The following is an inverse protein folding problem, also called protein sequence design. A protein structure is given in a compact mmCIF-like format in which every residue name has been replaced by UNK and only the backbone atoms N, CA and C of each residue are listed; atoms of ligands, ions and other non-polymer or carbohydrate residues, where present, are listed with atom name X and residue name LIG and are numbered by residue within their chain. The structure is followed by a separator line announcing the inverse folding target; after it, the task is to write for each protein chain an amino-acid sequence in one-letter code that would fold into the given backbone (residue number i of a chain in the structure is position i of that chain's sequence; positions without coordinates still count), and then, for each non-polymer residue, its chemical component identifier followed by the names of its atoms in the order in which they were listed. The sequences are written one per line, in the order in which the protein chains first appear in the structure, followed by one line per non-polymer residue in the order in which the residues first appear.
data_IF_281539252459
#
_entry.id   IF_281539252459
#
_cell.length_a   1.000
_cell.length_b   1.000
_cell.length_c   1.000
_cell.angle_alpha   90.00
_cell.angle_beta   90.00
_cell.angle_gamma   90.00
#
_symmetry.space_group_name_H-M   'P 1'
#
loop_
_entity.id
_entity.type
_entity.pdbx_description
1 polymer ?
#
# COMPACT_ATOMS: atom_id res chain seq x y z
N UNK A 1 20.15 3.05 -6.61
CA UNK A 1 20.23 2.57 -8.14
C UNK A 1 18.69 1.60 -8.90
N UNK A 2 17.62 2.18 -8.03
CA UNK A 2 16.46 1.26 -8.45
C UNK A 2 16.52 0.78 -10.16
N UNK A 3 17.16 1.66 -10.87
CA UNK A 3 17.37 1.13 -12.02
C UNK A 3 18.26 -0.02 -12.80
N UNK A 4 18.61 -0.47 -11.74
CA UNK A 4 19.60 -1.90 -11.80
C UNK A 4 19.05 -2.97 -10.87
N UNK A 5 18.09 -2.78 -10.34
CA UNK A 5 17.18 -3.95 -9.44
C UNK A 5 16.81 -4.76 -10.93
N UNK A 6 16.79 -5.94 -10.36
CA UNK A 6 15.99 -7.00 -11.08
C UNK A 6 14.88 -7.24 -11.04
N UNK A 7 14.40 -7.85 -12.14
CA UNK A 7 12.52 -7.55 -12.04
C UNK A 7 12.01 -9.26 -12.21
N UNK A 8 11.51 -9.38 -10.71
CA UNK A 8 11.03 -10.71 -10.15
C UNK A 8 9.75 -10.71 -10.71
N UNK A 9 9.12 -11.67 -11.81
CA UNK A 9 7.96 -11.88 -12.37
C UNK A 9 7.47 -13.29 -11.71
N UNK A 10 6.35 -13.18 -10.86
CA UNK A 10 5.59 -14.25 -9.98
C UNK A 10 4.74 -14.91 -10.54
N UNK A 11 4.06 -16.14 -10.15
CA UNK A 11 2.89 -16.63 -10.37
C UNK A 11 2.45 -18.21 -9.86
N UNK A 12 1.47 -18.44 -10.34
CA UNK A 12 0.97 -19.66 -10.19
C UNK A 12 0.57 -20.22 -11.58
N UNK A 13 1.09 -21.17 -11.49
CA UNK A 13 0.53 -22.63 -12.92
C UNK A 13 0.61 -24.00 -12.15
N UNK A 14 -0.08 -25.05 -12.92
CA UNK A 14 0.30 -26.46 -12.12
C UNK A 14 1.73 -26.85 -12.23
N UNK A 15 1.57 -27.74 -11.00
CA UNK A 15 2.66 -27.96 -10.66
C UNK A 15 3.58 -29.22 -11.43
N UNK A 16 4.84 -28.10 -11.66
CA UNK A 16 6.01 -29.28 -12.52
C UNK A 16 5.78 -28.23 -14.00
N UNK A 17 5.19 -27.81 -13.72
CA UNK A 17 4.70 -26.91 -15.50
C UNK A 17 5.45 -25.84 -15.88
N UNK A 18 6.29 -26.10 -16.86
CA UNK A 18 7.53 -24.62 -17.32
C UNK A 18 6.28 -23.77 -17.65
N UNK A 19 7.28 -22.85 -17.06
CA UNK A 19 6.97 -20.79 -17.37
C UNK A 19 7.80 -20.69 -18.08
N UNK A 20 7.51 -19.78 -19.70
CA UNK A 20 8.30 -18.69 -19.94
C UNK A 20 7.52 -17.60 -19.73
N UNK A 21 8.58 -16.82 -19.84
CA UNK A 21 8.21 -15.01 -19.34
C UNK A 21 9.47 -14.52 -20.34
N UNK A 22 8.50 -13.48 -21.18
CA UNK A 22 9.36 -12.54 -22.26
C UNK A 22 9.11 -11.04 -21.79
N UNK A 23 10.32 -9.84 -22.13
CA UNK A 23 9.67 -8.87 -21.62
C UNK A 23 10.80 -7.99 -22.41
N UNK A 24 10.94 -7.12 -23.03
CA UNK A 24 11.95 -5.95 -24.00
C UNK A 24 13.20 -7.19 -24.56
N UNK A 25 12.19 -8.13 -25.22
CA UNK A 25 13.41 -8.68 -25.96
C UNK A 25 14.45 -9.64 -25.17
N UNK A 26 14.10 -9.79 -23.82
CA UNK A 26 14.29 -10.76 -22.69
C UNK A 26 13.73 -12.39 -22.65
N UNK A 27 14.37 -13.35 -22.50
CA UNK A 27 13.48 -14.52 -22.26
C UNK A 27 14.05 -15.05 -21.02
N UNK A 28 13.06 -16.00 -20.21
CA UNK A 28 13.82 -16.45 -18.86
C UNK A 28 12.35 -17.67 -18.98
N UNK A 29 12.81 -18.92 -18.61
CA UNK A 29 12.29 -19.73 -18.00
C UNK A 29 12.21 -20.39 -16.75
N UNK A 30 11.44 -20.88 -16.32
CA UNK A 30 11.61 -21.46 -14.62
C UNK A 30 10.19 -22.84 -14.95
N UNK A 31 10.33 -23.37 -13.76
CA UNK A 31 9.01 -24.88 -13.58
C UNK A 31 8.46 -24.03 -12.09
N UNK A 32 7.12 -24.27 -12.04
CA UNK A 32 6.11 -23.67 -11.24
C UNK A 32 6.68 -25.31 -9.95
N UNK A 33 6.91 -25.00 -8.89
CA UNK A 33 7.17 -25.68 -7.74
C UNK A 33 5.81 -27.00 -7.35
N UNK A 34 6.06 -27.53 -6.28
CA UNK A 34 4.89 -28.34 -5.44
C UNK A 34 3.53 -27.82 -5.58
N UNK A 35 3.92 -26.60 -4.63
CA UNK A 35 2.63 -25.26 -4.23
C UNK A 35 2.20 -24.71 -5.77
N UNK A 36 2.68 -24.95 -7.00
CA UNK A 36 2.05 -24.51 -8.13
C UNK A 36 3.01 -22.89 -8.06
N UNK A 37 3.53 -22.26 -7.52
CA UNK A 37 4.38 -20.69 -7.47
C UNK A 37 5.69 -21.11 -8.22
N UNK A 38 5.73 -20.12 -8.93
CA UNK A 38 7.20 -19.88 -9.81
C UNK A 38 7.08 -18.45 -9.59
N UNK A 39 8.68 -18.22 -9.80
CA UNK A 39 9.00 -17.04 -10.35
C UNK A 39 10.60 -16.98 -11.42
N UNK A 40 10.16 -15.75 -12.12
CA UNK A 40 11.17 -16.01 -12.97
C UNK A 40 12.05 -14.20 -13.02
N UNK A 41 13.31 -14.29 -12.95
CA UNK A 41 13.91 -12.73 -12.59
C UNK A 41 14.37 -12.48 -14.13
N UNK A 42 13.65 -11.24 -14.76
CA UNK A 42 14.68 -10.28 -15.31
C UNK A 42 15.59 -9.66 -15.27
N UNK A 43 16.27 -8.99 -16.08
CA UNK A 43 17.17 -8.43 -15.93
C UNK A 43 16.98 -7.02 -15.79
N UNK A 44 17.39 -6.11 -15.21
CA UNK A 44 16.68 -4.44 -15.17
C UNK A 44 16.47 -3.88 -16.55
N UNK A 45 15.18 -3.29 -16.82
CA UNK A 45 15.28 -2.06 -17.61
C UNK A 45 15.55 -0.58 -17.47
N UNK A 46 16.13 -0.01 -18.78
CA UNK A 46 16.35 0.86 -18.84
C UNK A 46 14.87 1.76 -18.73
N UNK A 47 14.98 2.89 -17.48
CA UNK A 47 14.24 3.41 -18.12
C UNK A 47 13.60 4.69 -19.20
N UNK A 48 12.41 4.31 -19.71
CA UNK A 48 12.13 5.13 -20.79
C UNK A 48 10.35 5.11 -21.20
N UNK A 49 10.52 6.48 -21.74
CA UNK A 49 8.65 6.23 -22.47
C UNK A 49 8.31 5.31 -22.92
N UNK A 50 8.90 3.81 -23.75
CA UNK A 50 8.78 2.77 -24.67
C UNK A 50 7.49 2.46 -23.70
N UNK A 51 6.50 1.51 -24.44
CA UNK A 51 5.60 0.77 -23.77
C UNK A 51 5.62 -0.60 -24.57
N UNK A 52 5.85 -2.07 -23.76
CA UNK A 52 6.73 -3.33 -24.00
C UNK A 52 5.20 -4.49 -23.64
N UNK A 53 5.32 -5.23 -23.91
CA UNK A 53 4.42 -6.21 -23.53
C UNK A 53 4.79 -7.43 -23.01
N UNK A 54 4.60 -7.95 -21.75
CA UNK A 54 5.21 -9.25 -20.80
C UNK A 54 4.22 -10.28 -21.40
N UNK A 55 4.98 -11.15 -21.68
CA UNK A 55 4.14 -12.43 -22.13
C UNK A 55 4.67 -13.68 -20.92
N UNK A 56 3.56 -14.01 -20.56
CA UNK A 56 3.86 -15.01 -19.38
C UNK A 56 2.53 -16.24 -20.14
N UNK A 57 3.97 -17.17 -21.13
CA UNK A 57 3.16 -18.72 -21.72
C UNK A 57 3.94 -19.69 -20.68
N UNK A 58 2.86 -20.82 -20.72
CA UNK A 58 3.02 -22.41 -20.53
C UNK A 58 2.36 -23.00 -21.28
N UNK A 59 3.09 -24.51 -21.40
CA UNK A 59 2.15 -25.23 -22.33
C UNK A 59 0.45 -25.25 -23.00
N UNK A 60 0.01 -24.97 -21.37
CA UNK A 60 -1.86 -24.98 -21.19
C UNK A 60 -2.20 -23.54 -22.00
N UNK A 61 -1.18 -22.69 -21.17
CA UNK A 61 -2.28 -20.80 -21.25
C UNK A 61 -0.83 -20.32 -21.92
N UNK A 62 -1.31 -18.89 -22.60
CA UNK A 62 -0.66 -17.54 -22.75
C UNK A 62 -1.22 -16.55 -21.81
N UNK A 63 -0.86 -15.96 -21.21
CA UNK A 63 -1.39 -14.35 -20.68
C UNK A 63 -0.27 -13.38 -21.43
N UNK A 64 -0.58 -12.39 -22.14
CA UNK A 64 -0.29 -11.06 -22.23
C UNK A 64 -0.63 -9.83 -21.52
N UNK A 65 0.03 -8.80 -20.68
CA UNK A 65 0.26 -7.80 -20.70
C UNK A 65 0.47 -6.55 -21.05
N UNK A 66 -0.29 -5.88 -21.54
CA UNK A 66 0.25 -4.98 -22.52
C UNK A 66 0.27 -3.56 -22.18
N UNK A 67 0.82 -2.54 -22.48
CA UNK A 67 1.16 -1.07 -21.79
C UNK A 67 2.26 -1.18 -20.93
N UNK A 68 3.49 -2.39 -20.70
CA UNK A 68 4.35 -2.27 -19.53
C UNK A 68 5.16 -1.45 -19.90
N UNK A 69 5.51 -0.11 -18.89
CA UNK A 69 6.10 0.69 -18.69
C UNK A 69 7.40 0.86 -17.84
N UNK A 70 8.50 1.17 -17.74
CA UNK A 70 9.73 1.04 -17.42
C UNK A 70 9.33 2.36 -16.60
N UNK A 71 9.39 2.75 -15.37
CA UNK A 71 9.42 3.69 -14.49
C UNK A 71 9.93 3.86 -12.60
N UNK A 72 9.78 5.09 -12.34
CA UNK A 72 9.58 4.57 -10.70
C UNK A 72 8.72 4.46 -10.09
N UNK A 73 7.93 3.21 -9.06
CA UNK A 73 7.10 3.42 -8.55
C UNK A 73 7.66 3.78 -6.79
N UNK A 74 5.84 4.34 -6.53
CA UNK A 74 5.75 4.92 -4.96
C UNK A 74 4.90 4.36 -4.43
N UNK A 75 4.93 3.98 -3.66
CA UNK A 75 3.98 3.75 -2.22
C UNK A 75 2.80 4.92 -1.42
N UNK A 76 2.36 5.14 -1.80
CA UNK A 76 1.11 6.44 -0.84
C UNK A 76 0.25 5.29 0.03
N UNK A 77 1.02 5.48 1.71
CA UNK A 77 0.09 4.94 2.48
C UNK A 77 -0.07 5.87 3.83
N UNK A 78 -1.18 5.73 4.40
CA UNK A 78 -1.32 6.27 5.33
C UNK A 78 -2.52 6.04 6.17
N UNK A 79 -3.07 7.18 6.83
CA UNK A 79 -4.37 6.82 7.06
C UNK A 79 -5.34 8.24 5.92
N UNK A 80 -6.58 8.66 6.28
CA UNK A 80 -7.80 9.63 5.56
C UNK A 80 -6.89 10.81 4.97
N UNK A 81 -6.11 11.09 5.22
CA UNK A 81 -5.49 12.56 4.44
C UNK A 81 -4.87 11.62 3.04
N UNK A 82 -3.89 10.81 3.43
CA UNK A 82 -3.67 10.05 2.32
C UNK A 82 -4.51 9.65 1.23
N UNK A 83 -5.56 8.88 1.86
CA UNK A 83 -6.81 8.18 1.03
C UNK A 83 -7.58 9.59 0.65
N UNK A 84 -7.51 10.69 0.78
CA UNK A 84 -8.22 12.05 0.60
C UNK A 84 -8.43 12.09 -1.19
N UNK A 85 -9.16 12.33 -2.06
CA UNK A 85 -9.32 11.91 -3.22
C UNK A 85 -9.50 12.82 -3.75
N UNK A 86 -8.58 13.34 -5.12
CA UNK A 86 -8.90 14.67 -6.22
C UNK A 86 -10.35 14.86 -6.19
N UNK A 87 -11.58 14.21 -6.39
CA UNK A 87 -12.74 15.00 -6.60
C UNK A 87 -13.05 15.75 -5.38
N UNK A 88 -12.49 15.65 -3.91
CA UNK A 88 -13.09 15.86 -2.65
C UNK A 88 -12.07 17.04 -2.40
N UNK A 89 -11.05 17.37 -3.10
CA UNK A 89 -10.58 18.47 -2.81
C UNK A 89 -10.96 20.24 -3.45
N UNK A 90 -10.85 20.86 -3.20
CA UNK A 90 -11.45 22.49 -3.40
C UNK A 90 -11.23 22.31 -5.13
N UNK A 91 -11.90 23.21 -5.79
CA UNK A 91 -12.46 23.26 -6.99
C UNK A 91 -11.49 23.36 -7.92
N UNK A 92 -10.50 24.58 -7.44
CA UNK A 92 -9.48 25.08 -8.43
C UNK A 92 -7.81 24.07 -8.82
N UNK A 93 -7.81 23.26 -7.37
CA UNK A 93 -6.95 22.21 -6.87
C UNK A 93 -7.47 20.95 -8.10
N UNK A 94 -8.72 20.61 -7.78
CA UNK A 94 -9.08 19.32 -8.42
C UNK A 94 -8.59 19.76 -10.22
N UNK A 95 -9.11 20.71 -10.71
CA UNK A 95 -9.45 21.35 -12.33
C UNK A 95 -8.08 21.16 -12.54
N UNK A 96 -7.13 21.75 -11.54
CA UNK A 96 -5.36 21.75 -12.10
C UNK A 96 -5.05 19.74 -12.15
N UNK A 97 -5.27 19.48 -11.33
CA UNK A 97 -4.86 18.04 -11.57
C UNK A 97 -5.44 17.20 -12.28
N UNK A 98 -7.10 17.51 -12.96
CA UNK A 98 -7.55 16.48 -13.92
C UNK A 98 -7.17 17.23 -15.21
N UNK A 99 -6.63 18.59 -15.37
CA UNK A 99 -6.44 18.50 -16.60
C UNK A 99 -4.63 18.56 -16.78
N UNK A 100 -4.06 18.52 -15.54
CA UNK A 100 -2.58 17.59 -15.84
C UNK A 100 -3.13 15.85 -16.28
N UNK A 101 -4.29 15.85 -15.79
CA UNK A 101 -4.16 14.31 -15.82
C UNK A 101 -4.81 14.04 -17.61
N UNK A 102 -4.88 15.31 -18.15
CA UNK A 102 -5.87 14.78 -19.51
C UNK A 102 -4.63 14.48 -20.62
N UNK A 103 -3.04 15.60 -19.98
CA UNK A 103 -1.96 15.68 -21.00
C UNK A 103 -1.23 14.48 -20.72
N UNK A 104 -0.85 13.69 -19.63
CA UNK A 104 0.07 13.10 -19.01
C UNK A 104 0.17 11.67 -18.80
N UNK A 105 -0.54 10.88 -19.74
CA UNK A 105 -0.67 9.56 -19.91
C UNK A 105 0.49 8.61 -19.34
N UNK A 106 1.92 9.05 -18.76
CA UNK A 106 2.58 8.51 -18.62
C UNK A 106 3.09 8.24 -17.02
N UNK A 107 1.37 8.82 -16.21
CA UNK A 107 1.72 8.16 -14.30
C UNK A 107 0.73 7.11 -14.75
N UNK A 108 0.68 5.78 -14.32
CA UNK A 108 0.16 4.63 -13.57
C UNK A 108 -0.27 4.76 -11.98
N UNK A 109 -1.11 4.82 -12.26
CA UNK A 109 -2.23 4.77 -10.63
C UNK A 109 -2.74 2.75 -10.20
N UNK A 110 -2.50 2.66 -9.19
CA UNK A 110 -2.92 1.16 -8.47
C UNK A 110 -3.42 1.46 -7.07
N UNK A 111 -4.40 1.04 -6.88
CA UNK A 111 -5.48 1.83 -5.92
C UNK A 111 -6.17 0.69 -5.42
N UNK A 112 -5.45 0.03 -4.14
CA UNK A 112 -6.01 -0.88 -3.12
C UNK A 112 -7.31 -0.46 -1.98
N UNK A 113 -8.40 -0.90 -2.64
CA UNK A 113 -9.57 -0.10 -2.28
C UNK A 113 -9.66 -0.85 -1.26
N UNK A 114 -10.65 -0.42 0.29
CA UNK A 114 -10.94 -1.33 1.15
C UNK A 114 -12.38 -1.69 0.62
N UNK A 115 -12.53 -2.72 1.17
CA UNK A 115 -14.21 -3.30 0.93
C UNK A 115 -14.93 -2.45 1.68
N UNK A 116 -14.74 -2.88 2.76
CA UNK A 116 -15.60 -2.19 4.15
C UNK A 116 -14.49 -0.60 4.42
N UNK A 117 -15.48 0.35 4.53
CA UNK A 117 -14.94 1.83 5.49
C UNK A 117 -15.24 1.29 6.96
N UNK A 118 -14.44 1.86 7.60
CA UNK A 118 -14.23 1.49 9.14
C UNK A 118 -15.05 2.64 10.09
N UNK A 119 -16.74 2.36 9.50
CA UNK A 119 -17.67 3.59 9.84
C UNK A 119 -18.15 3.06 11.09
N UNK A 120 -18.59 3.78 11.91
CA UNK A 120 -19.10 3.45 13.26
C UNK A 120 -20.79 2.48 12.98
N UNK A 121 -20.19 1.14 12.89
CA UNK A 121 -21.56 0.13 11.99
C UNK A 121 -21.15 -1.00 13.08
N UNK A 122 -21.75 -1.88 13.26
CA UNK A 122 -21.50 -3.43 13.52
C UNK A 122 -21.54 -3.89 12.06
N UNK A 123 -20.68 -5.02 11.78
CA UNK A 123 -20.55 -6.18 10.51
C UNK A 123 -21.28 -6.94 11.01
N UNK A 124 -21.62 -7.63 9.94
CA UNK A 124 -22.02 -8.84 9.53
C UNK A 124 -21.16 -9.72 9.46
N UNK A 125 -21.41 -11.49 9.77
CA UNK A 125 -21.06 -12.74 9.77
C UNK A 125 -19.61 -12.37 8.25
N UNK A 126 -20.27 -12.11 7.31
CA UNK A 126 -19.67 -12.50 6.18
C UNK A 126 -18.24 -11.40 6.21
N UNK A 127 -18.40 -10.04 6.36
CA UNK A 127 -17.57 -8.93 6.52
C UNK A 127 -16.27 -9.75 7.84
N UNK A 128 -16.97 -9.90 8.63
CA UNK A 128 -16.17 -10.43 9.87
C UNK A 128 -15.48 -11.85 9.33
N UNK A 129 -15.79 -13.17 8.89
CA UNK A 129 -15.52 -14.19 8.08
C UNK A 129 -14.20 -13.53 7.13
N UNK A 130 -14.47 -12.56 6.16
CA UNK A 130 -13.48 -12.30 5.47
C UNK A 130 -12.19 -11.98 5.95
N UNK A 131 -12.49 -10.68 6.61
CA UNK A 131 -11.47 -10.12 7.25
C UNK A 131 -10.75 -10.98 8.37
N UNK A 132 -10.96 -12.58 8.71
CA UNK A 132 -10.08 -13.54 9.63
C UNK A 132 -9.86 -14.33 8.39
N UNK A 133 -9.86 -14.03 7.30
CA UNK A 133 -8.85 -14.39 5.88
C UNK A 133 -7.68 -13.48 5.32
N UNK A 134 -7.63 -12.32 5.96
CA UNK A 134 -7.31 -10.97 4.84
C UNK A 134 -7.79 -10.51 3.69
N UNK A 135 -8.68 -10.58 3.22
CA UNK A 135 -10.17 -10.00 2.14
C UNK A 135 -10.10 -8.95 2.30
N UNK A 136 -9.40 -8.24 3.11
CA UNK A 136 -10.07 -6.65 3.02
C UNK A 136 -9.77 -6.13 1.99
N UNK A 137 -8.99 -6.20 1.02
CA UNK A 137 -9.07 -5.17 -0.28
C UNK A 137 -9.58 -5.64 -1.73
N UNK A 138 -10.15 -4.68 -2.37
CA UNK A 138 -11.00 -5.36 -3.52
C UNK A 138 -9.28 -5.46 -4.42
N UNK A 139 -9.61 -6.69 -5.16
CA UNK A 139 -8.69 -6.82 -6.51
C UNK A 139 -8.06 -5.33 -7.33
N UNK A 140 -7.33 -4.47 -7.25
CA UNK A 140 -6.74 -3.72 -7.86
C UNK A 140 -5.41 -4.16 -9.07
N UNK A 141 -5.90 -2.97 -10.23
CA UNK A 141 -5.11 -3.12 -11.00
C UNK A 141 -4.70 -1.78 -11.50
N UNK A 142 -3.18 -2.11 -12.08
CA UNK A 142 -2.77 -0.45 -12.86
C UNK A 142 -3.84 0.17 -13.98
N UNK A 143 -3.88 1.26 -13.72
CA UNK A 143 -4.67 2.07 -14.50
C UNK A 143 -3.74 3.34 -14.91
N UNK A 144 -4.08 4.12 -16.60
CA UNK A 144 -3.94 4.81 -16.89
C UNK A 144 -4.37 5.69 -15.77
N UNK A 145 -3.10 6.99 -16.21
CA UNK A 145 -4.15 8.83 -15.08
C UNK A 145 -4.16 9.37 -16.70
N UNK A 146 -5.89 9.08 -16.42
CA UNK A 146 -7.11 10.37 -17.28
C UNK A 146 -7.84 10.92 -16.21
N UNK A 147 -8.40 11.54 -16.49
CA UNK A 147 -9.53 12.32 -15.74
C UNK A 147 -10.65 11.61 -15.13
N UNK A 148 -10.93 10.44 -15.45
CA UNK A 148 -11.64 9.70 -14.53
C UNK A 148 -10.88 8.43 -13.44
N UNK A 149 -9.74 8.23 -13.54
CA UNK A 149 -9.03 7.04 -12.54
C UNK A 149 -8.34 8.60 -11.48
N UNK A 150 -8.00 9.80 -12.32
CA UNK A 150 -7.23 10.07 -11.37
C UNK A 150 -8.23 10.97 -10.16
N UNK A 151 -9.33 11.60 -10.79
CA UNK A 151 -10.61 11.87 -10.18
C UNK A 151 -10.94 11.13 -8.37
N UNK A 152 -10.66 9.89 -8.72
CA UNK A 152 -10.46 8.33 -7.75
C UNK A 152 -9.52 8.40 -6.88
N UNK A 153 -8.63 8.72 -7.26
CA UNK A 153 -7.15 8.28 -6.57
C UNK A 153 -6.98 9.32 -5.41
N UNK A 154 -6.01 9.40 -4.68
CA UNK A 154 -5.08 10.02 -3.76
C UNK A 154 -4.66 11.84 -4.36
N UNK A 155 -5.09 12.81 -3.79
CA UNK A 155 -4.93 13.60 -3.72
C UNK A 155 -3.50 14.33 -3.73
N UNK A 156 -2.88 13.90 -2.64
CA UNK A 156 -1.53 14.24 -2.37
C UNK A 156 -0.49 13.36 -2.89
N UNK A 157 -0.94 12.18 -3.09
CA UNK A 157 -0.22 11.16 -3.71
C UNK A 157 -0.20 10.84 -5.15
N UNK A 158 -1.29 12.05 -5.84
CA UNK A 158 -1.45 12.81 -6.83
C UNK A 158 -0.69 13.55 -7.35
N UNK A 159 -0.60 14.75 -6.34
CA UNK A 159 -0.06 16.14 -6.86
C UNK A 159 1.80 15.56 -6.33
N UNK A 160 2.40 14.58 -5.72
CA UNK A 160 3.55 14.20 -5.48
C UNK A 160 3.96 13.24 -6.82
N UNK A 161 3.08 12.40 -7.46
CA UNK A 161 3.36 12.02 -8.83
C UNK A 161 3.71 12.97 -9.69
N UNK A 162 3.15 13.86 -9.92
CA UNK A 162 2.96 15.17 -10.78
C UNK A 162 4.33 15.88 -11.12
N UNK A 163 4.58 16.14 -10.21
CA UNK A 163 6.09 16.99 -9.35
C UNK A 163 7.36 15.79 -9.77
N UNK A 164 6.97 14.59 -10.10
CA UNK A 164 8.12 13.63 -10.18
C UNK A 164 8.55 13.44 -11.48
N UNK A 165 6.90 13.22 -12.38
CA UNK A 165 6.66 13.34 -13.65
C UNK A 165 7.42 14.34 -14.25
N UNK A 166 7.24 15.85 -13.70
CA UNK A 166 7.53 16.83 -14.39
C UNK A 166 9.20 17.07 -14.44
N UNK A 167 9.32 17.01 -12.76
CA UNK A 167 11.33 17.19 -12.79
C UNK A 167 11.91 15.46 -13.09
N UNK A 168 11.48 14.43 -13.32
CA UNK A 168 12.03 13.47 -14.09
C UNK A 168 12.03 12.66 -15.49
N UNK A 169 11.06 13.56 -15.95
CA UNK A 169 10.71 12.80 -17.42
C UNK A 169 10.73 11.54 -17.54
N UNK A 170 10.75 10.71 -16.27
CA UNK A 170 10.08 9.33 -16.36
C UNK A 170 8.69 8.84 -16.16
N UNK A 171 8.30 7.90 -16.74
CA UNK A 171 6.75 6.94 -16.30
C UNK A 171 7.01 6.93 -14.55
N UNK A 172 6.03 7.50 -13.66
CA UNK A 172 5.84 7.09 -12.73
C UNK A 172 4.66 6.26 -12.02
N UNK A 173 4.76 5.34 -11.84
CA UNK A 173 4.13 4.35 -10.98
C UNK A 173 3.41 4.87 -9.51
N UNK A 174 2.31 5.24 -9.03
CA UNK A 174 1.52 5.52 -7.72
C UNK A 174 1.10 4.35 -7.01
N UNK A 175 1.35 3.71 -6.14
CA UNK A 175 0.57 2.35 -5.60
C UNK A 175 -0.18 3.12 -4.36
N UNK A 176 -1.11 3.41 -4.43
CA UNK A 176 -2.69 3.76 -2.87
C UNK A 176 -2.79 2.75 -2.00
N UNK A 177 -2.08 2.88 -0.72
CA UNK A 177 -2.78 1.77 -0.04
C UNK A 177 -2.93 2.26 1.12
N UNK A 178 -4.14 3.32 1.58
CA UNK A 178 -4.51 4.36 2.51
C UNK A 178 -5.57 3.67 3.22
N UNK A 179 -5.46 3.82 4.69
CA UNK A 179 -7.07 3.12 5.47
C UNK A 179 -7.53 4.37 6.29
N UNK A 180 -8.26 5.05 6.12
CA UNK A 180 -9.08 5.91 7.03
C UNK A 180 -8.97 5.23 8.75
N UNK A 181 -8.56 6.42 9.30
CA UNK A 181 -8.33 6.40 10.82
C UNK A 181 -7.43 4.95 11.66
N UNK A 182 -6.46 4.34 10.69
CA UNK A 182 -5.61 3.51 10.86
C UNK A 182 -4.79 3.68 11.68
N UNK A 183 -4.43 3.10 12.14
CA UNK A 183 -3.39 3.33 13.54
C UNK A 183 -1.65 2.97 12.59
N UNK A 184 -0.79 3.39 13.12
CA UNK A 184 0.95 2.90 12.72
C UNK A 184 0.90 1.66 13.19
N UNK A 185 0.43 1.29 14.14
CA UNK A 185 0.61 -0.10 14.96
C UNK A 185 -0.25 -1.34 13.76
N UNK A 186 -0.93 -0.74 13.08
CA UNK A 186 -1.55 -1.80 11.94
C UNK A 186 -0.94 -1.86 10.70
N UNK A 187 0.30 -1.22 10.99
CA UNK A 187 1.10 -1.02 9.35
C UNK A 187 2.85 -1.78 9.23
N UNK A 188 2.75 -2.28 10.95
CA UNK A 188 4.14 -3.16 11.19
C UNK A 188 3.96 -4.31 11.34
N UNK A 189 5.05 -4.57 10.46
CA UNK A 189 5.10 -6.45 10.89
C UNK A 189 5.05 -6.90 11.97
N UNK A 190 4.32 -8.36 12.10
CA UNK A 190 4.18 -9.66 13.26
C UNK A 190 5.78 -9.48 14.12
N UNK A 191 6.30 -10.26 12.92
CA UNK A 191 8.26 -10.42 13.86
C UNK A 191 8.55 -8.60 14.34
N UNK A 192 8.15 -7.88 13.48
CA UNK A 192 9.05 -6.54 14.08
C UNK A 192 8.36 -6.09 15.96
N UNK A 193 6.87 -6.05 15.79
CA UNK A 193 6.01 -5.71 17.07
C UNK A 193 6.03 -7.04 17.91
N UNK A 194 6.51 -8.61 17.51
CA UNK A 194 7.02 -9.18 18.95
C UNK A 194 8.12 -9.02 19.36
N UNK A 195 9.36 -8.69 19.07
CA UNK A 195 10.69 -8.47 19.08
C UNK A 195 10.92 -7.42 20.12
N UNK A 196 10.15 -5.93 19.19
CA UNK A 196 10.88 -4.85 19.82
C UNK A 196 9.45 -3.91 20.48
N UNK A 197 8.41 -4.01 20.44
CA UNK A 197 6.95 -3.30 21.49
C UNK A 197 5.86 -4.57 21.19
N UNK A 198 6.41 -6.34 22.08
CA UNK A 198 5.07 -7.04 22.41
C UNK A 198 3.95 -6.79 23.02
N UNK A 199 4.11 -5.49 24.18
CA UNK A 199 2.87 -5.38 24.78
C UNK A 199 1.73 -4.34 24.18
N UNK A 200 2.08 -4.06 22.98
CA UNK A 200 1.15 -3.48 21.93
C UNK A 200 0.12 -4.25 21.13
N UNK A 201 0.45 -5.73 21.70
CA UNK A 201 -0.23 -7.30 20.73
C UNK A 201 -0.92 -7.39 21.85
N UNK A 202 -0.99 -7.28 23.29
CA UNK A 202 -1.58 -8.01 23.98
C UNK A 202 -3.38 -7.20 24.34
N UNK A 203 -3.89 -8.13 23.94
CA UNK A 203 -5.40 -7.34 24.32
C UNK A 203 -5.47 -6.16 23.79
N UNK A 204 -5.51 -6.08 22.44
CA UNK A 204 -5.38 -4.58 21.65
C UNK A 204 -6.61 -3.55 21.91
N UNK A 205 -7.38 -4.55 22.16
CA UNK A 205 -8.81 -3.58 22.11
C UNK A 205 -8.99 -3.06 23.56
N UNK A 206 -8.43 -3.01 24.13
CA UNK A 206 -8.50 -2.93 25.96
C UNK A 206 -7.18 -2.24 25.92
N UNK A 207 -6.16 -2.29 25.33
CA UNK A 207 -4.31 -1.77 25.72
C UNK A 207 -4.71 0.07 25.33
N UNK A 208 -4.22 0.41 26.29
CA UNK A 208 -4.18 2.13 26.52
C UNK A 208 -3.22 2.47 25.57
N UNK A 209 -2.08 1.78 24.98
CA UNK A 209 -1.20 2.04 24.48
C UNK A 209 -1.55 2.26 22.63
N UNK A 210 -3.01 2.28 22.41
CA UNK A 210 -4.10 2.22 21.50
C UNK A 210 -4.56 3.19 21.72
N UNK A 211 -5.04 4.09 21.16
CA UNK A 211 -6.47 5.32 21.11
C UNK A 211 -7.53 4.70 21.10
N UNK A 212 -8.54 5.33 22.67
CA UNK A 212 -9.28 5.00 22.95
C UNK A 212 -10.59 4.75 21.29
N UNK A 213 -10.83 5.99 20.91
CA UNK A 213 -11.60 6.16 19.85
C UNK A 213 -11.67 4.37 18.66
N UNK A 214 -10.04 4.66 18.53
CA UNK A 214 -9.51 3.37 17.59
C UNK A 214 -10.21 2.38 18.26
N UNK A 215 -10.39 1.44 19.41
CA UNK A 215 -10.52 0.56 20.32
C UNK A 215 -11.95 0.76 20.27
N UNK A 216 -12.70 1.79 20.65
CA UNK A 216 -14.08 1.41 20.54
C UNK A 216 -14.63 0.93 19.14
N UNK A 217 -14.22 2.21 18.37
CA UNK A 217 -14.80 1.96 17.09
C UNK A 217 -14.97 0.32 16.73
N UNK A 218 -13.05 -0.14 16.49
CA UNK A 218 -13.03 -1.99 16.65
C UNK A 218 -14.07 -3.00 17.07
N UNK A 219 -14.23 -2.06 18.67
CA UNK A 219 -15.02 -2.93 19.12
C UNK A 219 -16.60 -3.21 19.04
N UNK A 220 -17.22 -1.63 18.45
CA UNK A 220 -18.41 -1.61 17.53
C UNK A 220 -18.54 -2.79 16.48
N UNK A 221 -17.45 -2.27 15.64
CA UNK A 221 -17.31 -3.59 14.27
C UNK A 221 -17.24 -4.36 14.11
N UNK A 222 -16.81 -5.21 15.74
CA UNK A 222 -17.04 -6.93 15.62
C UNK A 222 -17.78 -7.33 16.68
N UNK A 223 -18.37 -6.32 17.27
CA UNK A 223 -19.34 -6.89 18.47
C UNK A 223 -20.13 -7.81 18.37
N UNK A 224 -20.20 -8.33 16.70
CA UNK A 224 -20.89 -9.36 16.53
C UNK A 224 -20.41 -11.04 16.05
N UNK A 225 -18.91 -10.92 16.69
CA UNK A 225 -18.16 -11.76 16.34
C UNK A 225 -18.03 -12.87 17.22
N UNK A 226 -18.39 -14.21 17.13
CA UNK A 226 -18.26 -15.03 17.91
C UNK A 226 -16.80 -16.04 17.84
N UNK A 227 -15.91 -15.27 17.33
CA UNK A 227 -14.28 -16.08 17.14
C UNK A 227 -13.84 -14.92 18.36
N UNK A 228 -13.26 -15.44 19.51
CA UNK A 228 -12.22 -14.27 20.16
C UNK A 228 -11.15 -13.73 19.64
N UNK A 229 -10.85 -14.28 18.40
CA UNK A 229 -9.77 -14.06 17.35
C UNK A 229 -9.77 -13.22 16.67
N UNK A 230 -10.96 -12.65 16.54
CA UNK A 230 -11.45 -11.63 15.09
C UNK A 230 -10.63 -10.87 14.81
N UNK A 231 -10.43 -10.82 13.53
CA UNK A 231 -9.21 -9.88 12.64
C UNK A 231 -10.19 -8.16 12.67
N UNK A 232 -9.61 -7.56 12.67
CA UNK A 232 -9.76 -6.16 11.84
C UNK A 232 -8.73 -5.08 12.10
N UNK A 233 -9.21 -4.52 10.89
CA UNK A 233 -8.50 -3.70 10.00
C UNK A 233 -7.20 -2.37 11.07
N UNK A 234 -7.68 -2.38 12.27
CA UNK A 234 -7.23 -1.10 13.12
C UNK A 234 -6.18 -2.32 14.14
N UNK A 235 -6.48 -3.33 14.18
CA UNK A 235 -5.75 -4.32 15.02
C UNK A 235 -3.89 -4.09 14.47
N UNK A 236 -3.51 -4.24 15.51
CA UNK A 236 -1.49 -4.46 15.08
C UNK A 236 -1.35 -5.25 14.08
N UNK A 237 -0.72 -5.17 13.14
CA UNK A 237 0.02 -5.94 11.96
C UNK A 237 -1.05 -6.21 11.06
N UNK A 238 -2.01 -5.97 11.16
CA UNK A 238 -3.34 -6.39 10.24
C UNK A 238 -3.31 -5.54 8.88
N UNK A 239 -2.96 -4.09 8.75
CA UNK A 239 -3.06 -3.91 7.36
C UNK A 239 -1.67 -4.09 6.85
N UNK A 240 -0.61 -4.52 7.41
CA UNK A 240 0.88 -5.51 7.14
C UNK A 240 0.44 -6.67 6.43
N UNK A 241 -0.24 -7.21 6.98
CA UNK A 241 -0.39 -8.83 6.93
C UNK A 241 -1.25 -8.74 5.47
N UNK A 242 -2.55 -8.17 5.21
CA UNK A 242 -3.36 -7.67 4.24
C UNK A 242 -3.08 -6.97 3.24
N UNK A 243 -2.38 -5.89 3.27
CA UNK A 243 -2.30 -4.73 2.55
C UNK A 243 -0.70 -4.66 2.06
N UNK A 244 0.09 -4.97 2.78
CA UNK A 244 1.69 -4.00 2.46
C UNK A 244 2.53 -5.63 2.00
N UNK A 245 2.30 -6.55 2.82
CA UNK A 245 2.66 -8.18 2.46
C UNK A 245 2.88 -8.38 1.24
N UNK A 246 1.62 -8.44 0.84
CA UNK A 246 1.53 -9.00 -0.80
C UNK A 246 2.57 -8.10 -1.90
N UNK A 247 2.81 -7.01 -1.51
CA UNK A 247 3.52 -5.81 -2.46
C UNK A 247 4.84 -6.40 -2.25
N UNK A 248 5.21 -6.45 -1.09
CA UNK A 248 6.94 -6.51 -0.78
C UNK A 248 8.10 -6.81 -1.86
N UNK A 249 6.98 -7.44 -2.50
CA UNK A 249 7.80 -8.41 -3.70
C UNK A 249 8.10 -6.82 -4.67
N UNK A 250 7.14 -6.40 -4.82
CA UNK A 250 7.11 -4.91 -5.98
C UNK A 250 8.05 -4.21 -5.64
N UNK A 251 9.34 -4.14 -6.74
CA UNK A 251 10.30 -3.04 -6.53
C UNK A 251 9.73 -1.41 -6.55
N UNK A 252 9.76 -0.92 -5.44
CA UNK A 252 9.56 0.60 -5.18
C UNK A 252 10.52 1.63 -5.22
N UNK A 253 10.51 2.56 -5.12
CA UNK A 253 11.26 4.09 -5.26
C UNK A 253 11.41 4.33 -3.71
N UNK A 254 10.43 3.93 -3.23
CA UNK A 254 10.43 5.04 -1.57
C UNK A 254 8.48 4.96 -1.29
N UNK A 255 8.32 5.53 -0.40
CA UNK A 255 7.43 5.60 0.28
C UNK A 255 6.89 7.07 0.52
N UNK A 256 5.39 7.99 0.14
CA UNK A 256 4.91 8.46 0.61
C UNK A 256 3.94 8.53 1.97
N UNK A 257 4.28 8.91 3.65
CA UNK A 257 3.42 8.46 4.37
C UNK A 257 2.50 9.58 5.08
N UNK A 258 1.39 9.50 5.76
CA UNK A 258 0.28 10.44 5.73
C UNK A 258 -0.52 10.16 6.90
N UNK A 259 -0.08 9.73 8.12
CA UNK A 259 -0.77 9.09 9.17
C UNK A 259 -0.02 10.29 10.48
N UNK A 260 -1.04 9.97 11.55
CA UNK A 260 -0.56 10.17 13.05
C UNK A 260 -1.67 10.72 13.58
N UNK A 261 -2.44 11.24 13.47
CA UNK A 261 -4.12 11.52 14.08
C UNK A 261 -4.31 10.38 15.20
N UNK A 262 -4.45 9.02 14.30
CA UNK A 262 -4.98 8.09 15.21
C UNK A 262 -4.15 7.31 16.46
N UNK A 263 -2.53 8.19 16.45
CA UNK A 263 -1.66 7.70 17.54
C UNK A 263 -1.20 9.22 18.04
N UNK A 264 -2.00 10.14 18.07
CA UNK A 264 -1.85 11.54 18.58
C UNK A 264 -2.42 12.12 19.99
N UNK A 265 -2.63 10.78 20.82
CA UNK A 265 -2.93 10.38 22.31
C UNK A 265 -1.96 10.21 23.22
N UNK A 266 -0.60 9.83 22.79
CA UNK A 266 0.52 9.50 22.95
C UNK A 266 1.89 9.53 22.31
N UNK A 267 2.29 10.43 22.36
CA UNK A 267 3.61 10.75 22.26
C UNK A 267 4.61 9.78 21.89
N UNK A 268 4.87 9.49 22.90
CA UNK A 268 5.99 8.69 23.51
C UNK A 268 5.76 7.21 22.92
N UNK A 269 5.28 6.45 22.78
CA UNK A 269 4.11 5.84 22.25
C UNK A 269 4.94 5.28 20.66
N UNK A 270 4.00 6.54 20.04
CA UNK A 270 4.53 7.19 18.52
C UNK A 270 5.83 7.36 18.28
N UNK A 271 6.96 8.19 19.32
CA UNK A 271 8.50 7.98 18.65
C UNK A 271 8.89 6.46 19.41
N UNK A 272 8.31 5.52 19.32
CA UNK A 272 8.82 4.12 19.24
C UNK A 272 8.57 3.32 18.15
N UNK A 273 6.88 4.04 17.81
CA UNK A 273 5.90 2.98 16.87
C UNK A 273 7.01 3.60 15.15
N UNK A 274 7.31 4.93 15.26
CA UNK A 274 6.98 5.11 13.83
C UNK A 274 8.88 4.52 13.21
N UNK A 275 9.80 4.92 14.03
CA UNK A 275 10.82 3.76 13.61
C UNK A 275 10.83 2.18 13.05
N UNK A 276 9.93 1.66 13.78
CA UNK A 276 9.58 0.34 14.02
C UNK A 276 8.72 0.25 12.82
N UNK A 277 7.86 1.53 12.46
CA UNK A 277 7.56 1.13 10.68
C UNK A 277 8.50 0.97 9.94
N UNK A 278 8.79 2.19 9.81
CA UNK A 278 9.96 2.65 8.87
C UNK A 278 11.06 1.23 8.11
N UNK A 279 11.65 1.04 10.06
CA UNK A 279 12.87 -0.46 9.26
C UNK A 279 11.96 -1.63 9.36
N UNK A 280 10.84 -1.82 10.25
CA UNK A 280 9.69 -3.05 9.47
C UNK A 280 9.75 -3.28 7.80
N UNK A 281 9.56 -2.07 7.16
CA UNK A 281 8.96 -1.99 5.60
C UNK A 281 10.42 -2.01 4.82
N UNK A 282 11.42 -1.20 5.16
CA UNK A 282 12.76 -1.01 5.03
C UNK A 282 13.87 -3.06 5.13
N UNK A 283 12.99 -3.89 6.32
CA UNK A 283 13.56 -4.95 6.09
C UNK A 283 13.05 -5.85 5.25
N UNK A 284 11.48 -5.93 5.40
CA UNK A 284 10.46 -6.48 4.27
C UNK A 284 11.01 -6.56 2.75
N UNK A 285 11.61 -5.13 2.53
CA UNK A 285 11.84 -5.08 0.77
C UNK A 285 13.22 -5.66 0.79
N UNK A 286 13.73 -5.34 1.65
CA UNK A 286 15.20 -5.68 1.91
C UNK A 286 16.37 -4.25 1.17
N UNK A 287 15.74 -3.12 1.29
CA UNK A 287 16.01 -2.37 0.75
C UNK A 287 15.95 -0.96 1.81
N UNK A 288 17.01 -0.03 1.51
CA UNK A 288 16.50 1.24 2.18
C UNK A 288 16.23 2.14 1.46
N UNK A 289 14.92 1.90 1.35
CA UNK A 289 13.85 2.72 1.09
C UNK A 289 13.39 4.48 1.60
N UNK A 290 14.18 5.38 0.84
CA UNK A 290 13.14 6.88 1.24
C UNK A 290 11.67 6.93 1.80
N UNK A 291 12.06 7.17 2.66
CA UNK A 291 10.58 7.30 3.81
C UNK A 291 10.61 9.26 4.02
N UNK A 292 9.13 9.53 2.73
CA UNK A 292 8.98 11.25 3.00
C UNK A 292 7.53 10.96 3.89
N UNK A 293 7.38 11.75 4.71
CA UNK A 293 6.26 12.01 5.29
C UNK A 293 5.72 13.37 5.32
N UNK A 294 4.02 13.48 5.77
CA UNK A 294 3.82 14.86 6.18
C UNK A 294 3.42 15.19 7.45
N UNK A 295 3.76 16.49 8.26
CA UNK A 295 3.53 16.67 9.01
C UNK A 295 2.38 17.16 9.43
N UNK A 296 1.49 16.42 10.85
CA UNK A 296 -0.27 16.90 10.72
C UNK A 296 0.08 18.26 10.76
N UNK A 297 -1.21 18.71 10.44
CA UNK A 297 -2.07 20.32 10.54
C UNK A 297 -2.23 20.49 11.76
N UNK A 298 -1.78 21.83 12.17
CA UNK A 298 -2.32 22.67 13.47
C UNK A 298 -3.91 22.52 13.92
N UNK A 299 -3.99 21.89 14.50
CA UNK A 299 -5.23 21.54 15.08
C UNK A 299 -5.59 21.98 16.74
N UNK A 300 -6.31 22.67 16.72
CA UNK A 300 -6.80 22.97 18.45
C UNK A 300 -6.99 21.99 19.47
N UNK A 301 -5.95 20.90 19.65
CA UNK A 301 -6.40 19.70 20.36
C UNK A 301 -5.02 19.72 21.18
N UNK A 302 -5.29 19.67 22.89
CA UNK A 302 -4.08 19.43 23.58
C UNK A 302 -2.75 18.83 23.33
N UNK A 303 -3.20 17.55 22.94
CA UNK A 303 -2.17 16.88 22.55
C UNK A 303 -1.23 16.90 21.13
N UNK A 304 -1.96 17.57 20.48
CA UNK A 304 -1.00 17.54 18.84
C UNK A 304 -0.12 18.37 18.62
N UNK A 305 0.01 19.72 19.71
CA UNK A 305 1.07 20.26 19.41
C UNK A 305 2.63 19.82 19.82
N UNK A 306 2.93 19.07 20.63
CA UNK A 306 3.85 18.07 21.13
C UNK A 306 4.51 16.88 19.74
N UNK A 307 2.78 16.39 19.76
CA UNK A 307 3.19 15.46 18.45
C UNK A 307 3.21 15.66 17.44
N UNK A 308 3.44 17.01 17.19
CA UNK A 308 3.84 17.38 15.24
C UNK A 308 5.52 17.47 15.23
N UNK A 309 6.30 17.67 16.62
CA UNK A 309 7.08 18.34 16.79
C UNK A 309 8.13 16.47 17.16
N UNK A 310 7.75 15.57 17.69
CA UNK A 310 7.95 14.24 17.73
C UNK A 310 8.16 13.82 16.73
#
# INVERSE_FOLDING_TARGET
DVYKRQLPISGIANQGEKVTVTLAGQRKETVAGTNGKWTATLDPLRVSGKSYTLTVSTPSRTLNYRDVVAGEVWLCSGQSNMAFRVNESVKEEQQQQLDYAKQHSQIRLFDLKPRWETYAVEWDASVLDSLNRLQYYHDAQWEVCDTRNTARFSAIGFAFGRMLADSLQVPIGLILNAVGGSPTEAWIDRKTLEFEFPDILQDWTKNDFIQNWVRERAALNIKQASNPLQRHPYEPCYLFEAGIQPLHRYPIKGIIWYQGESNAHNMEVHERLFPLLVNSWRQNWNADLPFYYVQLSSIDRPSWTWFRDS
#
